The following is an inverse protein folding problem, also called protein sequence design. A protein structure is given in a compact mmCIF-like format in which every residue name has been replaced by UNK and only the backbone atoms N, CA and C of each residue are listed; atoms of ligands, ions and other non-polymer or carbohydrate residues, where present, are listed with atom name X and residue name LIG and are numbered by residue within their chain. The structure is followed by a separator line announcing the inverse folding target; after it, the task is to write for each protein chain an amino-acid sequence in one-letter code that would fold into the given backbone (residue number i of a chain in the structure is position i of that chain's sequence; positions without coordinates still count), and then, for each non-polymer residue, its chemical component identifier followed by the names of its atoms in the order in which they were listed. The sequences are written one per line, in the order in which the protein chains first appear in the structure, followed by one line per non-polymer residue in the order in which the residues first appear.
data_IF_526323131558
#
_entry.id   IF_526323131558
#
_cell.length_a   1.000
_cell.length_b   1.000
_cell.length_c   1.000
_cell.angle_alpha   90.00
_cell.angle_beta   90.00
_cell.angle_gamma   90.00
#
_symmetry.space_group_name_H-M   'P 1'
#
loop_
_entity.id
_entity.type
_entity.pdbx_description
1 polymer ?
#
# COMPACT_ATOMS: atom_id res chain seq x y z
N UNK A 1 -49.54 8.14 17.72
CA UNK A 1 -47.76 7.68 18.00
C UNK A 1 -46.57 8.26 17.22
N UNK A 2 -45.95 9.14 17.98
CA UNK A 2 -45.26 10.47 17.96
C UNK A 2 -44.11 10.07 16.95
N UNK A 3 -43.91 11.25 15.90
CA UNK A 3 -42.90 11.68 15.02
C UNK A 3 -42.39 12.34 16.02
N UNK A 4 -41.06 12.92 16.63
CA UNK A 4 -40.57 13.92 17.38
C UNK A 4 -39.47 13.92 16.83
N UNK A 5 -38.61 14.86 16.13
CA UNK A 5 -37.72 15.78 16.19
C UNK A 5 -36.09 15.55 16.08
N UNK A 6 -35.82 15.77 14.68
CA UNK A 6 -34.33 16.24 14.73
C UNK A 6 -34.37 17.78 14.71
N UNK A 7 -33.22 17.80 15.87
CA UNK A 7 -33.49 19.57 16.30
C UNK A 7 -32.08 20.20 15.58
N UNK A 8 -31.68 20.81 14.40
CA UNK A 8 -31.03 21.37 13.82
C UNK A 8 -30.42 22.74 14.06
N UNK A 9 -29.47 23.44 14.53
CA UNK A 9 -28.91 24.19 15.04
C UNK A 9 -27.99 25.04 13.67
N UNK A 10 -28.48 26.14 13.06
CA UNK A 10 -27.54 26.36 12.01
C UNK A 10 -26.41 26.97 12.91
N UNK A 11 -25.57 27.59 12.37
CA UNK A 11 -24.15 28.61 12.90
C UNK A 11 -24.86 29.73 11.81
N UNK A 12 -24.18 30.91 12.93
CA UNK A 12 -23.79 32.07 12.04
C UNK A 12 -24.49 33.42 11.68
N UNK A 13 -23.86 34.87 11.49
CA UNK A 13 -23.64 35.55 13.08
C UNK A 13 -24.21 36.80 12.65
N UNK A 14 -23.80 37.24 14.08
CA UNK A 14 -24.38 38.75 13.97
C UNK A 14 -23.90 39.94 14.49
N UNK A 15 -22.31 40.51 13.83
CA UNK A 15 -22.55 41.88 14.34
C UNK A 15 -23.43 42.67 15.11
N UNK A 16 -22.89 43.15 16.53
CA UNK A 16 -23.63 44.48 16.74
C UNK A 16 -22.50 45.44 17.20
N UNK A 17 -22.25 46.15 16.29
CA UNK A 17 -21.48 47.62 16.62
C UNK A 17 -22.25 48.63 17.82
N UNK A 18 -21.25 49.25 18.63
CA UNK A 18 -21.55 51.43 18.79
C UNK A 18 -22.84 51.44 19.51
N UNK A 19 -22.71 51.80 20.84
CA UNK A 19 -22.92 53.27 21.45
C UNK A 19 -21.89 53.63 22.76
N UNK A 20 -21.09 53.68 22.71
CA UNK A 20 -20.66 55.71 22.81
C UNK A 20 -21.87 56.48 24.44
N UNK A 21 -20.90 56.51 25.09
CA UNK A 21 -21.12 57.80 25.77
C UNK A 21 -19.65 58.61 25.73
N UNK A 22 -19.31 59.63 25.22
CA UNK A 22 -18.55 60.93 25.54
C UNK A 22 -19.08 61.34 26.95
N UNK A 23 -17.92 61.94 27.87
CA UNK A 23 -17.11 62.87 28.04
C UNK A 23 -15.74 62.71 29.16
N UNK A 24 -15.20 63.41 28.92
CA UNK A 24 -14.48 65.19 29.40
C UNK A 24 -12.96 65.23 29.33
N UNK A 25 -12.49 65.42 28.68
CA UNK A 25 -11.76 66.85 28.68
C UNK A 25 -10.48 66.74 29.51
N UNK A 26 -8.85 66.51 29.17
CA UNK A 26 -7.96 67.57 29.56
C UNK A 26 -6.76 67.15 28.22
N UNK A 27 -6.68 68.45 27.73
CA UNK A 27 -5.00 68.49 26.97
C UNK A 27 -3.85 68.59 27.60
N UNK A 28 -3.21 67.93 27.68
CA UNK A 28 -2.02 68.07 28.11
C UNK A 28 -0.77 67.84 27.24
N UNK A 29 -0.07 68.64 26.38
CA UNK A 29 1.34 69.04 25.93
C UNK A 29 1.82 67.37 25.19
N UNK A 30 2.45 67.59 24.13
CA UNK A 30 3.45 66.93 23.34
C UNK A 30 4.41 67.53 24.35
N UNK A 31 4.66 66.54 25.05
CA UNK A 31 6.73 66.73 25.04
C UNK A 31 7.52 65.99 24.40
N UNK A 32 8.14 66.25 23.44
CA UNK A 32 9.10 65.15 22.81
C UNK A 32 10.28 65.13 23.91
N UNK A 33 10.31 64.14 24.51
CA UNK A 33 11.27 63.56 25.54
C UNK A 33 12.12 62.48 24.45
N UNK A 34 13.12 62.53 23.97
CA UNK A 34 13.80 61.79 23.32
C UNK A 34 14.83 61.37 24.62
N UNK A 35 14.42 60.11 25.30
CA UNK A 35 15.36 59.75 26.46
C UNK A 35 16.25 58.52 25.84
N UNK A 36 17.28 58.70 25.24
CA UNK A 36 18.33 57.73 25.81
C UNK A 36 18.67 57.68 26.92
N UNK A 37 17.59 56.36 27.66
CA UNK A 37 17.91 56.33 28.96
C UNK A 37 18.20 54.77 28.68
N UNK A 38 19.16 54.34 29.54
CA UNK A 38 19.85 52.90 29.41
C UNK A 38 18.34 51.71 29.97
N UNK A 39 18.38 50.60 29.58
CA UNK A 39 17.65 50.11 29.54
C UNK A 39 17.91 49.15 31.06
N UNK A 40 17.79 49.97 32.55
CA UNK A 40 17.64 49.02 33.38
C UNK A 40 17.04 47.88 33.79
N UNK A 41 17.28 46.83 33.34
CA UNK A 41 16.67 45.67 33.64
C UNK A 41 16.09 45.03 34.73
N UNK A 42 15.17 45.69 35.38
CA UNK A 42 14.24 45.43 36.43
C UNK A 42 13.40 44.14 36.65
N UNK A 43 13.88 43.44 37.73
CA UNK A 43 13.14 41.85 37.83
C UNK A 43 12.07 41.71 37.95
N UNK A 44 11.08 42.56 37.21
CA UNK A 44 9.91 42.73 36.99
C UNK A 44 9.46 42.26 35.82
N UNK A 45 10.21 42.83 34.04
CA UNK A 45 10.79 42.28 32.90
C UNK A 45 10.98 41.05 32.96
N UNK A 46 12.19 40.35 33.67
CA UNK A 46 12.50 38.59 34.03
C UNK A 46 11.08 38.14 34.10
N UNK A 47 10.61 38.70 35.27
CA UNK A 47 9.28 37.55 35.38
C UNK A 47 8.26 37.78 34.09
N UNK A 48 7.94 38.81 33.68
CA UNK A 48 6.87 38.80 32.00
C UNK A 48 7.83 38.14 31.28
N UNK A 49 8.78 38.15 31.12
CA UNK A 49 9.96 37.42 30.24
C UNK A 49 9.72 35.99 30.21
N UNK A 50 9.78 35.77 31.74
CA UNK A 50 9.98 34.11 32.16
C UNK A 50 8.25 33.47 32.10
N UNK A 51 7.30 34.81 32.30
CA UNK A 51 6.06 34.33 32.02
C UNK A 51 5.51 34.35 30.84
N UNK A 52 5.77 35.03 29.94
CA UNK A 52 5.77 34.66 28.17
C UNK A 52 6.18 33.33 27.62
N UNK A 53 7.58 33.03 27.97
CA UNK A 53 8.30 31.60 28.01
C UNK A 53 7.97 30.66 28.18
N UNK A 54 7.13 30.23 29.59
CA UNK A 54 6.91 29.56 29.85
C UNK A 54 5.05 29.07 29.21
N UNK A 55 4.51 30.06 28.63
CA UNK A 55 3.19 30.27 28.35
C UNK A 55 3.43 29.94 26.68
N UNK A 56 4.79 30.18 26.03
CA UNK A 56 4.81 29.66 24.70
C UNK A 56 5.40 28.00 24.81
N UNK A 57 6.26 27.71 25.57
CA UNK A 57 6.36 26.22 26.00
C UNK A 57 5.44 25.46 26.76
N UNK A 58 4.73 25.58 26.99
CA UNK A 58 3.24 24.93 27.13
C UNK A 58 2.55 24.85 26.03
N UNK A 59 2.12 26.24 25.33
CA UNK A 59 1.48 25.83 23.79
C UNK A 59 2.15 25.01 23.03
N UNK A 60 3.74 24.60 22.65
CA UNK A 60 3.96 24.05 22.04
C UNK A 60 4.06 22.74 22.51
N UNK A 61 4.41 22.22 23.82
CA UNK A 61 4.07 20.94 24.28
C UNK A 61 2.60 20.86 24.12
N UNK A 62 1.59 21.37 24.28
CA UNK A 62 0.07 20.81 24.02
C UNK A 62 0.28 20.92 22.46
N UNK A 63 0.62 21.68 21.61
CA UNK A 63 0.73 21.71 20.15
C UNK A 63 1.06 20.20 19.71
N UNK A 64 2.27 19.81 20.12
CA UNK A 64 2.95 18.40 19.77
C UNK A 64 2.39 17.21 20.40
N UNK A 65 1.89 16.78 21.19
CA UNK A 65 0.75 16.28 22.39
C UNK A 65 -0.12 16.42 20.99
N UNK A 66 -1.20 17.45 20.88
CA UNK A 66 -2.32 17.22 19.96
C UNK A 66 -1.89 16.65 18.45
N UNK A 67 -0.76 16.99 17.93
CA UNK A 67 -0.30 16.58 16.70
C UNK A 67 0.06 14.98 16.85
N UNK A 68 1.05 14.54 17.80
CA UNK A 68 0.55 13.21 17.74
C UNK A 68 -0.70 12.49 17.86
N UNK A 69 -0.96 13.17 18.86
CA UNK A 69 -3.00 12.15 18.77
C UNK A 69 -3.49 12.33 17.97
N UNK A 70 -3.24 13.47 16.98
CA UNK A 70 -4.14 13.61 15.61
C UNK A 70 -3.34 12.27 14.74
N UNK A 71 -1.94 12.48 14.35
CA UNK A 71 -1.36 11.48 13.79
C UNK A 71 -1.82 9.88 13.86
N UNK A 72 -1.90 9.50 15.17
CA UNK A 72 -2.30 8.30 15.86
C UNK A 72 -3.40 8.10 15.91
N UNK A 73 -4.68 9.01 15.59
CA UNK A 73 -6.09 9.09 15.38
C UNK A 73 -6.64 9.00 13.89
N UNK A 74 -5.47 9.34 13.05
CA UNK A 74 -5.54 9.21 11.71
C UNK A 74 -6.53 7.42 11.32
N UNK A 75 -7.55 7.48 10.56
CA UNK A 75 -8.53 6.44 10.47
C UNK A 75 -7.70 5.82 9.89
N UNK A 76 -7.00 4.67 10.16
CA UNK A 76 -6.36 3.29 9.58
C UNK A 76 -7.95 3.03 8.70
N UNK A 77 -7.28 2.55 7.14
CA UNK A 77 -8.29 1.90 6.59
C UNK A 77 -9.33 1.35 7.54
N UNK A 78 -10.27 1.26 7.49
CA UNK A 78 -11.48 0.34 7.49
C UNK A 78 -11.67 -0.72 7.76
N UNK A 79 -10.53 -2.03 8.02
CA UNK A 79 -10.47 -3.53 7.40
C UNK A 79 -12.06 -4.27 7.56
N UNK A 80 -12.15 -4.58 6.82
CA UNK A 80 -13.65 -5.22 6.70
C UNK A 80 -13.24 -6.26 6.79
N UNK A 81 -14.41 -7.06 8.40
CA UNK A 81 -13.71 -8.24 8.70
C UNK A 81 -14.35 -9.58 8.06
N UNK A 82 -12.74 -9.93 7.67
CA UNK A 82 -13.04 -11.00 6.39
C UNK A 82 -14.26 -12.06 6.78
N UNK A 83 -15.33 -12.93 5.97
CA UNK A 83 -16.14 -13.51 5.88
C UNK A 83 -15.13 -14.56 6.98
N UNK A 84 -13.68 -15.05 7.05
CA UNK A 84 -13.23 -16.34 8.12
C UNK A 84 -13.07 -15.55 9.15
N UNK A 85 -13.31 -14.39 9.86
CA UNK A 85 -13.21 -13.61 11.26
C UNK A 85 -13.95 -14.50 12.21
N UNK A 86 -12.90 -15.56 12.85
CA UNK A 86 -13.86 -16.16 14.01
C UNK A 86 -13.93 -17.54 13.84
N UNK A 87 -13.49 -18.35 12.71
CA UNK A 87 -13.13 -19.29 12.25
C UNK A 87 -11.87 -19.85 12.84
N UNK A 88 -10.86 -18.94 13.46
CA UNK A 88 -9.80 -18.70 13.97
C UNK A 88 -10.40 -19.38 15.78
N UNK A 89 -11.40 -19.21 16.22
CA UNK A 89 -11.75 -19.25 17.37
C UNK A 89 -11.91 -20.93 17.67
N UNK A 90 -12.16 -21.58 16.33
CA UNK A 90 -12.35 -23.01 16.35
C UNK A 90 -11.31 -23.80 16.11
N UNK A 91 -9.90 -22.77 16.02
CA UNK A 91 -8.50 -23.43 16.13
C UNK A 91 -8.36 -24.26 17.81
N UNK A 92 -8.49 -24.73 17.92
CA UNK A 92 -7.59 -25.47 19.15
C UNK A 92 -6.10 -25.15 19.67
N UNK A 93 -6.40 -25.33 20.91
CA UNK A 93 -5.41 -24.48 21.49
C UNK A 93 -3.73 -24.67 21.31
N UNK A 94 -3.41 -25.56 20.47
CA UNK A 94 -2.12 -25.89 19.85
C UNK A 94 -2.14 -25.41 18.32
N UNK A 95 -2.29 -24.49 18.12
CA UNK A 95 -2.31 -23.42 16.76
C UNK A 95 -0.95 -23.30 16.59
N UNK A 96 0.07 -23.69 16.02
CA UNK A 96 1.44 -23.42 15.74
C UNK A 96 1.42 -22.99 13.99
N UNK A 97 0.08 -23.67 13.28
CA UNK A 97 -0.11 -23.65 12.03
C UNK A 97 -0.01 -22.26 10.92
N UNK A 98 1.02 -21.60 10.72
CA UNK A 98 0.73 -20.38 9.75
C UNK A 98 -0.36 -20.55 9.06
N UNK A 99 -1.09 -19.57 8.91
CA UNK A 99 -1.91 -19.49 7.76
C UNK A 99 -1.58 -18.94 6.63
N UNK A 100 -1.99 -19.57 5.41
CA UNK A 100 -1.32 -18.98 3.74
C UNK A 100 -2.80 -19.17 3.31
N UNK A 101 -2.86 -18.21 2.16
CA UNK A 101 -4.05 -18.61 1.32
C UNK A 101 -3.09 -18.04 -0.56
N UNK A 102 -3.49 -19.41 -1.24
CA UNK A 102 -3.12 -18.89 -2.60
C UNK A 102 -3.73 -18.77 -3.58
N UNK A 103 -3.77 -17.57 -4.41
CA UNK A 103 -4.25 -16.84 -5.63
C UNK A 103 -3.83 -16.97 -7.10
N UNK A 104 -4.55 -17.08 -7.89
CA UNK A 104 -3.81 -16.74 -8.94
C UNK A 104 -4.34 -15.96 -10.47
N UNK A 105 -3.72 -15.26 -11.44
CA UNK A 105 -3.66 -13.96 -11.89
C UNK A 105 -4.98 -14.06 -12.16
N UNK A 106 -5.25 -12.60 -12.50
CA UNK A 106 -6.82 -12.19 -12.75
C UNK A 106 -6.59 -12.13 -14.57
N UNK A 107 -5.44 -11.71 -15.07
CA UNK A 107 -5.15 -11.55 -16.51
C UNK A 107 -3.33 -11.68 -16.47
N UNK A 108 -2.94 -12.32 -17.40
CA UNK A 108 -1.37 -12.32 -18.11
C UNK A 108 -1.76 -11.69 -19.40
N UNK A 109 -0.97 -9.98 -19.45
CA UNK A 109 -0.55 -9.83 -20.80
C UNK A 109 1.37 -9.73 -21.38
N UNK A 110 1.55 -9.55 -22.54
CA UNK A 110 2.76 -9.38 -23.23
C UNK A 110 2.91 -7.67 -24.11
N UNK A 111 3.81 -7.27 -23.38
CA UNK A 111 3.87 -5.65 -24.51
C UNK A 111 5.35 -5.08 -24.52
N UNK A 112 5.77 -4.41 -25.56
CA UNK A 112 6.47 -4.51 -25.87
C UNK A 112 7.29 -2.94 -25.77
N UNK A 113 8.91 -3.15 -25.29
CA UNK A 113 9.73 -1.92 -25.27
C UNK A 113 8.80 -1.50 -23.90
N UNK A 114 8.50 -0.27 -24.04
CA UNK A 114 7.89 0.84 -22.44
C UNK A 114 6.50 1.29 -22.76
N UNK A 115 5.79 0.85 -23.99
CA UNK A 115 4.13 0.70 -24.37
C UNK A 115 3.29 -0.32 -23.73
N UNK A 116 3.48 -0.42 -21.77
CA UNK A 116 2.45 -1.01 -21.31
C UNK A 116 1.44 -0.32 -21.23
N UNK A 117 0.83 0.39 -22.15
CA UNK A 117 -0.77 0.69 -22.81
C UNK A 117 -1.33 -0.09 -23.78
N UNK A 118 -0.37 -0.67 -24.32
CA UNK A 118 -0.52 -1.19 -25.52
C UNK A 118 -0.67 -2.67 -25.54
N UNK A 119 -0.76 -3.23 -24.60
CA UNK A 119 -0.55 -4.60 -23.98
C UNK A 119 -1.06 -5.33 -24.35
N UNK A 120 -0.97 -6.78 -25.24
CA UNK A 120 -1.89 -7.66 -25.43
C UNK A 120 -2.16 -8.79 -24.98
N UNK A 121 -3.83 -8.85 -24.27
CA UNK A 121 -4.01 -9.65 -23.10
C UNK A 121 -3.86 -10.98 -23.86
N UNK A 122 -2.84 -11.90 -23.29
CA UNK A 122 -2.87 -13.09 -23.54
C UNK A 122 -4.23 -13.92 -23.40
N UNK A 123 -4.66 -15.07 -24.47
CA UNK A 123 -5.61 -15.47 -23.78
C UNK A 123 -5.49 -17.25 -24.12
N UNK A 124 -6.07 -17.66 -22.72
CA UNK A 124 -5.45 -19.24 -22.65
C UNK A 124 -6.60 -19.89 -23.10
N UNK A 125 -7.19 -20.48 -24.41
CA UNK A 125 -8.09 -21.50 -24.65
C UNK A 125 -7.73 -22.90 -24.18
N UNK A 126 -8.89 -23.29 -23.22
CA UNK A 126 -8.31 -25.31 -22.84
C UNK A 126 -7.44 -24.75 -21.39
N UNK A 127 -7.41 -23.37 -21.20
CA UNK A 127 -6.70 -23.11 -19.61
C UNK A 127 -4.75 -23.47 -19.78
N UNK A 128 -4.82 -23.61 -21.04
CA UNK A 128 -3.55 -23.77 -21.41
C UNK A 128 -2.94 -22.63 -22.78
N UNK A 129 -1.38 -22.09 -22.55
CA UNK A 129 -1.04 -21.47 -23.17
C UNK A 129 0.71 -21.12 -22.77
N UNK A 130 1.47 -20.79 -23.90
CA UNK A 130 3.15 -19.70 -23.32
C UNK A 130 3.06 -18.68 -23.38
N UNK A 131 3.70 -18.65 -22.20
CA UNK A 131 3.89 -16.69 -21.83
C UNK A 131 5.25 -16.86 -22.59
N UNK A 132 5.74 -16.17 -23.50
CA UNK A 132 7.14 -15.56 -24.32
C UNK A 132 6.94 -14.18 -23.81
N UNK A 133 8.10 -14.19 -23.14
CA UNK A 133 9.11 -12.81 -23.28
C UNK A 133 10.40 -12.75 -23.38
N UNK A 134 10.94 -11.28 -23.86
CA UNK A 134 12.35 -11.24 -23.82
C UNK A 134 12.49 -10.59 -25.36
N UNK A 135 13.80 -10.03 -25.09
CA UNK A 135 14.81 -9.18 -25.74
C UNK A 135 14.12 -7.77 -25.51
N UNK A 136 12.51 -7.38 -26.84
CA UNK A 136 11.70 -6.34 -26.56
C UNK A 136 10.51 -6.27 -25.60
N UNK A 137 10.23 -7.54 -25.58
CA UNK A 137 8.91 -8.05 -25.42
C UNK A 137 9.24 -8.13 -23.58
N UNK A 138 7.92 -7.30 -22.48
CA UNK A 138 7.88 -8.05 -21.12
C UNK A 138 6.51 -8.53 -21.30
N UNK A 139 6.37 -8.95 -20.29
CA UNK A 139 4.97 -9.71 -19.24
C UNK A 139 4.49 -8.79 -18.54
N UNK A 140 3.29 -8.53 -18.33
CA UNK A 140 2.79 -7.68 -17.34
C UNK A 140 1.15 -8.72 -16.99
N UNK A 141 1.34 -8.77 -15.35
CA UNK A 141 0.72 -9.73 -14.54
C UNK A 141 -0.50 -8.84 -14.01
N UNK A 142 -1.63 -9.10 -13.85
CA UNK A 142 -2.40 -8.25 -12.64
C UNK A 142 -3.07 -9.97 -11.74
N UNK A 143 -2.70 -9.51 -10.38
CA UNK A 143 -3.58 -10.38 -9.41
C UNK A 143 -4.52 -9.16 -8.66
N UNK A 144 -5.55 -10.08 -8.19
CA UNK A 144 -6.82 -9.46 -7.10
C UNK A 144 -6.80 -10.31 -6.17
N UNK A 145 -6.54 -9.67 -4.98
CA UNK A 145 -6.29 -10.07 -3.61
C UNK A 145 -7.35 -9.61 -2.94
N UNK A 146 -7.95 -10.83 -2.54
CA UNK A 146 -8.86 -11.18 -1.69
C UNK A 146 -8.90 -11.11 -0.50
N UNK A 147 -10.03 -10.65 0.34
CA UNK A 147 -9.87 -10.38 1.53
C UNK A 147 -9.96 -11.15 3.03
N UNK A 148 -8.51 -12.13 2.99
CA UNK A 148 -8.52 -13.04 4.32
C UNK A 148 -8.01 -12.47 5.33
N UNK A 149 -7.87 -11.22 5.32
CA UNK A 149 -6.65 -10.74 6.22
C UNK A 149 -5.44 -10.58 6.80
N UNK A 150 -5.13 -11.50 5.30
CA UNK A 150 -3.35 -11.61 4.91
C UNK A 150 -2.81 -10.62 4.20
N UNK A 151 -2.12 -9.64 5.12
CA UNK A 151 -1.42 -8.76 4.04
C UNK A 151 0.43 -8.87 3.61
N UNK A 152 1.08 -10.08 3.86
CA UNK A 152 2.31 -10.66 3.66
C UNK A 152 2.45 -11.15 2.13
N UNK A 153 2.65 -11.41 1.26
CA UNK A 153 2.18 -11.90 0.11
C UNK A 153 4.01 -12.33 -0.77
N UNK A 154 3.83 -13.57 -1.19
CA UNK A 154 4.89 -13.93 -2.02
C UNK A 154 4.48 -14.14 -3.31
N UNK A 155 5.42 -14.16 -4.33
CA UNK A 155 4.85 -14.59 -6.16
C UNK A 155 6.01 -15.56 -6.07
N UNK A 156 5.37 -17.04 -6.59
CA UNK A 156 6.01 -17.85 -6.53
C UNK A 156 5.99 -18.83 -8.41
N UNK A 157 6.74 -18.80 -8.73
CA UNK A 157 7.04 -19.32 -10.39
C UNK A 157 6.95 -20.72 -10.21
N UNK A 158 5.85 -21.46 -10.48
CA UNK A 158 6.00 -23.21 -10.50
C UNK A 158 5.89 -24.03 -11.87
N UNK A 159 7.01 -24.95 -12.22
CA UNK A 159 6.75 -25.67 -13.15
C UNK A 159 6.91 -27.16 -13.06
N UNK A 160 5.53 -27.72 -12.87
CA UNK A 160 5.75 -28.78 -12.99
C UNK A 160 6.09 -30.18 -14.46
N UNK A 161 6.59 -30.60 -14.36
CA UNK A 161 7.63 -31.72 -15.57
C UNK A 161 6.68 -32.35 -15.94
N UNK A 162 5.48 -32.41 -16.02
CA UNK A 162 4.59 -33.21 -16.59
C UNK A 162 3.28 -32.94 -17.81
N UNK A 163 4.23 -31.64 -18.26
CA UNK A 163 4.05 -31.34 -19.33
C UNK A 163 4.77 -31.69 -20.59
N UNK A 164 4.01 -32.54 -21.71
CA UNK A 164 4.17 -33.51 -22.83
C UNK A 164 4.70 -32.59 -23.51
N UNK A 165 4.80 -31.09 -23.35
CA UNK A 165 5.06 -30.47 -24.30
C UNK A 165 6.91 -30.18 -25.06
N UNK A 166 7.14 -31.09 -25.45
CA UNK A 166 8.34 -31.03 -26.49
C UNK A 166 10.02 -31.09 -25.86
N UNK A 167 10.15 -32.48 -25.64
CA UNK A 167 11.83 -32.24 -26.06
C UNK A 167 12.73 -31.48 -25.46
N UNK A 168 12.78 -31.02 -24.67
CA UNK A 168 13.78 -29.73 -23.99
C UNK A 168 13.92 -30.09 -22.52
N UNK A 169 15.42 -30.54 -23.29
CA UNK A 169 16.57 -30.36 -22.24
C UNK A 169 16.52 -29.48 -21.36
N UNK A 170 16.54 -29.59 -19.65
CA UNK A 170 16.67 -28.58 -18.93
C UNK A 170 16.24 -27.11 -19.13
N UNK A 171 14.86 -26.75 -18.90
CA UNK A 171 14.82 -25.14 -19.36
C UNK A 171 14.97 -24.53 -18.19
N UNK A 172 15.88 -23.58 -18.14
CA UNK A 172 16.72 -22.81 -16.44
C UNK A 172 16.61 -21.54 -17.60
N UNK A 173 15.80 -20.78 -17.09
CA UNK A 173 15.68 -19.50 -17.14
C UNK A 173 15.51 -17.93 -16.01
N UNK A 174 16.34 -17.23 -16.44
CA UNK A 174 16.18 -16.21 -15.29
C UNK A 174 14.80 -14.66 -15.58
N UNK A 175 14.05 -14.62 -15.11
CA UNK A 175 13.42 -13.73 -14.59
C UNK A 175 13.64 -12.34 -13.56
N UNK A 176 13.67 -11.46 -13.76
CA UNK A 176 13.59 -10.07 -13.58
C UNK A 176 12.05 -10.18 -13.03
N UNK A 177 11.35 -9.61 -11.46
CA UNK A 177 10.09 -9.64 -11.03
C UNK A 177 10.09 -8.40 -10.29
N UNK A 178 9.25 -7.53 -11.07
CA UNK A 178 9.05 -5.82 -11.09
C UNK A 178 7.69 -5.69 -10.63
N UNK A 179 7.80 -4.96 -9.09
CA UNK A 179 6.56 -5.06 -8.73
C UNK A 179 6.15 -3.36 -8.77
N UNK A 180 4.86 -3.08 -9.82
CA UNK A 180 4.62 -1.64 -10.46
C UNK A 180 3.30 -1.38 -9.01
N UNK A 181 3.35 -0.53 -8.81
CA UNK A 181 2.75 1.23 -7.95
C UNK A 181 1.33 0.77 -8.79
N UNK A 182 1.32 1.15 -9.60
CA UNK A 182 0.23 1.36 -10.08
C UNK A 182 -0.02 1.25 -11.52
N UNK A 183 -1.49 0.86 -11.89
CA UNK A 183 -1.93 -0.15 -13.41
C UNK A 183 -1.16 1.09 -14.25
N UNK A 184 -0.70 0.03 -15.39
CA UNK A 184 -0.20 0.52 -16.94
C UNK A 184 1.36 1.81 -16.57
N UNK A 185 1.83 1.89 -15.23
CA UNK A 185 3.15 2.90 -15.29
C UNK A 185 4.31 1.98 -14.88
N UNK A 186 4.94 1.55 -15.40
CA UNK A 186 6.50 1.39 -15.83
C UNK A 186 7.70 2.62 -14.72
N UNK A 187 6.99 4.16 -14.45
CA UNK A 187 7.69 4.82 -13.17
C UNK A 187 7.65 4.36 -12.15
N UNK A 188 8.75 3.94 -10.83
CA UNK A 188 8.66 3.79 -9.99
C UNK A 188 8.66 2.24 -9.59
N UNK A 189 8.66 1.81 -10.64
CA UNK A 189 8.74 -0.06 -10.28
C UNK A 189 9.75 -0.53 -9.39
N UNK A 190 9.73 -1.14 -8.67
CA UNK A 190 10.11 -1.78 -7.48
C UNK A 190 10.95 -3.58 -7.75
N UNK A 191 12.35 -3.58 -8.03
CA UNK A 191 12.68 -4.90 -8.30
C UNK A 191 12.69 -5.73 -6.87
N UNK A 192 11.88 -7.03 -6.86
CA UNK A 192 11.48 -7.65 -6.03
C UNK A 192 12.50 -8.76 -5.72
N UNK A 193 12.61 -9.49 -7.02
CA UNK A 193 13.64 -10.66 -7.22
C UNK A 193 13.76 -10.75 -8.53
N UNK A 194 14.91 -11.73 -8.72
CA UNK A 194 15.46 -12.48 -9.78
C UNK A 194 15.02 -13.90 -9.45
N UNK A 195 14.12 -14.39 -10.26
CA UNK A 195 13.92 -15.70 -10.15
C UNK A 195 14.10 -16.70 -11.08
N UNK A 196 14.99 -17.90 -11.02
CA UNK A 196 16.01 -18.31 -11.67
C UNK A 196 14.68 -19.82 -11.82
N UNK A 197 13.65 -19.53 -13.07
CA UNK A 197 12.73 -20.42 -13.45
C UNK A 197 13.28 -22.00 -14.29
N UNK A 198 13.12 -23.16 -13.03
CA UNK A 198 13.68 -24.64 -13.57
C UNK A 198 12.93 -25.34 -13.47
N UNK A 199 12.97 -26.99 -13.99
CA UNK A 199 12.08 -27.74 -14.16
C UNK A 199 11.66 -28.62 -12.59
N UNK A 200 10.78 -28.71 -11.64
CA UNK A 200 10.39 -29.36 -10.77
C UNK A 200 10.96 -28.44 -9.01
N UNK A 201 11.03 -26.83 -9.77
CA UNK A 201 11.48 -25.84 -8.94
C UNK A 201 10.22 -25.45 -8.53
N UNK A 202 10.26 -24.50 -7.21
CA UNK A 202 9.04 -23.22 -7.37
C UNK A 202 9.45 -21.95 -6.34
N UNK A 203 10.06 -21.42 -7.51
CA UNK A 203 11.19 -20.07 -6.56
C UNK A 203 9.94 -19.18 -6.48
N UNK A 204 10.30 -17.82 -5.24
CA UNK A 204 9.46 -17.54 -4.85
C UNK A 204 10.29 -16.18 -4.65
N UNK A 205 9.44 -15.35 -4.75
CA UNK A 205 10.18 -13.81 -4.28
C UNK A 205 10.38 -13.58 -3.10
N UNK A 206 11.33 -12.54 -2.47
CA UNK A 206 11.02 -11.94 -1.38
C UNK A 206 9.54 -11.49 -0.76
N UNK A 207 9.61 -11.55 0.28
CA UNK A 207 8.14 -10.90 0.90
C UNK A 207 7.71 -9.76 0.51
N UNK A 208 6.77 -9.41 0.18
CA UNK A 208 5.99 -7.92 -0.09
C UNK A 208 4.44 -7.73 0.61
N UNK A 209 4.24 -6.22 0.74
CA UNK A 209 3.75 -5.96 1.27
C UNK A 209 2.20 -6.01 0.34
N UNK A 210 1.24 -6.41 0.76
CA UNK A 210 -0.08 -6.09 -0.27
C UNK A 210 -1.71 -6.34 0.53
N UNK A 211 -2.13 -5.16 0.12
CA UNK A 211 -3.26 -5.16 0.89
C UNK A 211 -4.15 -5.59 0.45
N UNK A 212 -5.08 -6.03 1.52
CA UNK A 212 -6.55 -6.54 1.12
C UNK A 212 -7.18 -5.84 0.39
N UNK A 213 -8.42 -6.47 -0.54
CA UNK A 213 -8.81 -6.12 -1.78
C UNK A 213 -8.01 -5.27 -2.52
N UNK A 214 -7.10 -5.05 -3.11
CA UNK A 214 -6.18 -4.11 -3.94
C UNK A 214 -6.18 -4.81 -5.21
N UNK A 215 -5.57 -4.51 -6.10
CA UNK A 215 -4.73 -5.33 -7.03
C UNK A 215 -3.57 -4.88 -7.28
N UNK A 216 -2.58 -6.08 -7.36
CA UNK A 216 -0.89 -6.07 -7.45
C UNK A 216 -1.19 -6.78 -9.43
N UNK A 217 0.60 -5.53 -9.54
CA UNK A 217 0.95 -5.21 -10.70
C UNK A 217 2.29 -5.71 -10.68
N UNK A 218 2.52 -6.83 -11.66
CA UNK A 218 3.80 -7.57 -11.98
C UNK A 218 4.14 -7.13 -13.57
N UNK A 219 5.43 -7.04 -13.60
CA UNK A 219 6.64 -6.59 -15.11
C UNK A 219 7.29 -7.54 -14.70
N UNK A 220 7.63 -8.78 -15.54
CA UNK A 220 8.10 -9.56 -16.02
C UNK A 220 9.13 -8.97 -16.73
N UNK A 221 10.80 -9.39 -16.53
CA UNK A 221 11.69 -8.88 -18.11
C UNK A 221 12.38 -10.09 -17.91
N UNK A 222 13.56 -10.45 -18.73
CA UNK A 222 14.59 -11.22 -18.42
C UNK A 222 15.60 -10.09 -18.60
N UNK A 223 16.69 -10.27 -17.65
CA UNK A 223 17.83 -9.65 -17.09
C UNK A 223 19.00 -9.06 -18.29
N UNK A 224 19.04 -10.32 -19.64
CA UNK A 224 20.07 -10.17 -20.69
C UNK A 224 19.11 -9.76 -21.39
N UNK A 225 20.22 -9.12 -22.87
CA UNK A 225 19.53 -9.03 -24.11
C UNK A 225 19.79 -10.53 -24.96
N UNK A 226 19.25 -10.97 -25.50
CA UNK A 226 19.01 -11.90 -26.26
C UNK A 226 18.26 -12.87 -25.60
N UNK A 227 18.16 -12.30 -23.94
CA UNK A 227 17.41 -13.81 -24.07
C UNK A 227 15.88 -13.44 -23.89
N UNK A 228 15.72 -14.88 -24.01
CA UNK A 228 13.89 -15.52 -24.67
C UNK A 228 13.46 -16.70 -23.14
N UNK A 229 12.28 -16.26 -22.92
CA UNK A 229 12.17 -16.94 -21.57
C UNK A 229 10.44 -17.39 -22.36
N UNK A 230 10.11 -18.82 -22.04
CA UNK A 230 9.11 -19.52 -22.47
C UNK A 230 8.24 -20.27 -21.21
N UNK A 231 7.27 -19.78 -20.86
CA UNK A 231 6.91 -20.46 -19.26
C UNK A 231 5.35 -20.61 -20.10
N UNK A 232 5.31 -22.12 -19.96
CA UNK A 232 4.14 -22.85 -20.18
C UNK A 232 3.14 -22.97 -19.08
N UNK A 233 2.11 -21.73 -19.25
CA UNK A 233 1.01 -21.86 -18.11
C UNK A 233 -0.10 -22.55 -17.79
N UNK A 234 -0.53 -23.11 -17.14
CA UNK A 234 -1.63 -23.99 -17.06
C UNK A 234 -2.68 -23.03 -16.06
N UNK A 235 -3.77 -23.23 -16.03
CA UNK A 235 -5.44 -22.95 -15.53
C UNK A 235 -4.71 -21.41 -14.71
N UNK A 236 -4.11 -20.55 -15.78
CA UNK A 236 -3.29 -19.04 -15.94
C UNK A 236 -4.15 -18.39 -15.69
N UNK A 237 -6.01 -18.14 -15.24
CA UNK A 237 -6.52 -17.20 -14.43
C UNK A 237 -7.64 -18.05 -13.19
N UNK A 238 -7.95 -16.72 -12.56
CA UNK A 238 -8.39 -16.93 -11.18
C UNK A 238 -9.79 -17.59 -11.51
N UNK A 239 -10.51 -17.13 -12.75
CA UNK A 239 -11.65 -17.82 -13.05
C UNK A 239 -11.80 -19.31 -13.44
N UNK A 240 -10.42 -19.76 -13.99
CA UNK A 240 -10.28 -21.46 -14.26
C UNK A 240 -9.50 -22.20 -13.27
N UNK A 241 -8.82 -21.55 -12.36
CA UNK A 241 -8.12 -22.52 -11.19
C UNK A 241 -9.30 -22.96 -10.42
N UNK A 242 -9.36 -24.41 -10.50
CA UNK A 242 -9.28 -25.30 -9.77
C UNK A 242 -8.63 -25.79 -8.81
N UNK A 243 -9.29 -26.85 -7.66
CA UNK A 243 -8.14 -27.50 -6.49
C UNK A 243 -6.34 -28.14 -7.35
N UNK A 244 -6.89 -29.02 -8.43
CA UNK A 244 -5.26 -29.06 -8.97
C UNK A 244 -4.67 -28.19 -9.77
N UNK A 245 -5.07 -26.84 -9.71
CA UNK A 245 -4.13 -25.91 -9.99
C UNK A 245 -2.73 -25.68 -9.51
N UNK A 246 -3.00 -26.10 -8.17
CA UNK A 246 -1.67 -26.42 -7.25
C UNK A 246 -0.46 -27.38 -7.59
N UNK A 247 -1.22 -28.20 -8.85
CA UNK A 247 -0.07 -28.88 -9.02
C UNK A 247 0.57 -28.68 -10.60
N UNK A 248 -0.27 -27.23 -11.25
CA UNK A 248 -0.10 -27.13 -12.33
C UNK A 248 0.95 -26.01 -12.74
N UNK A 249 1.43 -26.02 -14.27
CA UNK A 249 2.93 -24.79 -14.32
C UNK A 249 1.58 -24.16 -14.60
N UNK A 250 2.74 -22.78 -13.67
CA UNK A 250 2.01 -21.26 -13.30
C UNK A 250 2.69 -20.01 -12.47
N UNK A 251 1.68 -19.20 -12.57
CA UNK A 251 2.31 -18.01 -11.60
C UNK A 251 1.33 -18.52 -10.09
N UNK A 252 1.55 -18.34 -9.02
CA UNK A 252 0.53 -18.42 -8.12
C UNK A 252 1.42 -16.95 -6.88
N UNK A 253 0.42 -16.55 -6.20
CA UNK A 253 0.40 -15.27 -5.07
C UNK A 253 -0.25 -15.77 -3.96
N UNK A 254 0.73 -16.30 -3.08
CA UNK A 254 -0.02 -16.38 -1.96
C UNK A 254 0.59 -15.33 -0.96
N UNK A 255 -0.74 -15.36 0.09
CA UNK A 255 -0.71 -14.56 1.08
C UNK A 255 -0.57 -15.27 2.71
N UNK A 256 0.17 -14.61 3.35
CA UNK A 256 0.53 -14.87 4.55
C UNK A 256 -0.25 -14.48 5.92
N UNK A 257 -0.15 -15.03 6.81
CA UNK A 257 -0.67 -14.30 8.24
C UNK A 257 0.39 -13.36 8.88
N UNK A 258 1.28 -13.66 9.11
CA UNK A 258 3.04 -13.04 9.28
C UNK A 258 4.39 -13.20 7.77
N UNK A 259 5.19 -12.63 8.81
CA UNK A 259 6.51 -13.42 7.94
C UNK A 259 7.14 -14.33 8.11
N UNK A 260 7.15 -14.68 9.32
CA UNK A 260 7.50 -15.68 10.00
C UNK A 260 6.90 -16.67 9.35
N UNK A 261 5.95 -16.67 8.64
CA UNK A 261 5.28 -17.82 7.95
C UNK A 261 5.33 -18.54 6.55
N UNK A 262 6.42 -17.22 5.98
CA UNK A 262 6.85 -17.97 4.81
C UNK A 262 8.10 -19.06 4.75
N UNK A 263 8.08 -20.23 4.12
CA UNK A 263 8.45 -21.42 3.80
C UNK A 263 9.51 -20.80 3.55
#
# INVERSE_FOLDING_TARGET
MDASKHEYIPLSPSDKSHELLSEENSSIEQDIHQSTGSTSWNGWTWFLAACILSAALSAINLGALSAVQTIRSLPTPIKTPSVYMGLDTLRGKNNTLCRSRVTYPESVATFEKANIRGRTRLHAPGDKMILEFGDTTSAYINFRIPDYGLENCTLSLKCNDTSTYLDQTQFTASVEIWLLQNEGKLRDKVLLDTLTFANGAEPTTAPFFCAAQSHVFFHLRCPGEGCQVQIPLQNVTAMTAGVDSRLQTGLSLTQYEALTCIP
#
